data_IF_953285993001
#
_entry.id   IF_953285993001
#
_cell.length_a   1.000
_cell.length_b   1.000
_cell.length_c   1.000
_cell.angle_alpha   90.00
_cell.angle_beta   90.00
_cell.angle_gamma   90.00
#
_symmetry.space_group_name_H-M   'P 1'
#
loop_
_entity.id
_entity.type
_entity.pdbx_description
1 polymer ?
#
# COMPACT_ATOMS: atom_id res chain seq x y z
N UNK A 1 27.97 35.70 52.81
CA UNK A 1 26.66 36.03 52.02
C UNK A 1 27.30 36.33 50.07
N UNK A 2 28.01 36.25 49.82
CA UNK A 2 28.45 36.35 48.17
C UNK A 2 28.22 34.96 47.95
N UNK A 3 28.81 34.03 48.31
CA UNK A 3 28.53 32.46 47.90
C UNK A 3 26.93 32.02 47.92
N UNK A 4 26.38 32.46 48.75
CA UNK A 4 24.74 32.29 48.95
C UNK A 4 23.90 32.65 47.61
N UNK A 5 24.59 34.38 47.30
CA UNK A 5 23.77 34.93 45.96
C UNK A 5 24.30 34.20 44.94
N UNK A 6 25.35 33.55 44.42
CA UNK A 6 25.53 32.96 43.42
C UNK A 6 25.01 31.59 43.31
N UNK A 7 24.60 31.11 44.21
CA UNK A 7 24.00 29.89 44.28
C UNK A 7 22.98 30.20 43.87
N UNK A 8 21.75 30.88 44.51
CA UNK A 8 20.49 31.31 44.15
C UNK A 8 20.33 31.61 42.71
N UNK A 9 21.24 32.64 41.88
CA UNK A 9 21.34 32.95 40.87
C UNK A 9 21.42 31.58 39.96
N UNK A 10 22.42 30.54 40.40
CA UNK A 10 22.46 29.32 39.05
C UNK A 10 21.10 28.13 39.56
N UNK A 11 20.61 28.69 40.17
CA UNK A 11 19.22 27.74 40.84
C UNK A 11 18.06 28.47 39.89
N UNK A 12 18.41 29.57 40.20
CA UNK A 12 17.01 30.97 39.22
C UNK A 12 17.73 30.44 37.44
N UNK A 13 18.61 30.29 37.20
CA UNK A 13 18.70 30.04 35.87
C UNK A 13 18.41 28.30 35.54
N UNK A 14 18.82 27.84 36.21
CA UNK A 14 18.47 26.21 35.87
C UNK A 14 16.39 25.99 36.12
N UNK A 15 15.94 27.26 36.93
CA UNK A 15 14.31 27.19 37.34
C UNK A 15 14.01 27.24 35.93
N UNK A 16 14.24 28.47 35.30
CA UNK A 16 13.91 29.31 33.80
C UNK A 16 14.44 28.42 32.74
N UNK A 17 15.01 27.73 32.73
CA UNK A 17 15.70 26.58 32.11
C UNK A 17 14.75 25.06 32.15
N UNK A 18 13.95 25.00 32.86
CA UNK A 18 13.14 24.16 32.95
C UNK A 18 11.82 24.22 32.70
N UNK A 19 11.43 25.73 33.38
CA UNK A 19 9.97 26.46 32.92
C UNK A 19 9.98 26.58 31.37
N UNK A 20 11.10 26.59 30.52
CA UNK A 20 11.13 26.93 28.77
C UNK A 20 10.88 25.76 28.53
N UNK A 21 11.38 24.17 28.77
CA UNK A 21 11.50 23.42 28.25
C UNK A 21 9.93 22.45 28.97
N UNK A 22 9.25 22.70 30.19
CA UNK A 22 7.72 22.60 30.10
C UNK A 22 6.73 23.11 29.06
N UNK A 23 7.12 24.85 28.77
CA UNK A 23 6.15 25.52 27.96
C UNK A 23 6.52 25.10 26.72
N UNK A 24 7.80 24.28 25.92
CA UNK A 24 8.13 23.49 25.13
C UNK A 24 6.79 22.13 24.71
N UNK A 25 7.03 21.35 25.96
CA UNK A 25 6.25 20.39 25.91
C UNK A 25 5.22 20.63 25.66
N UNK A 26 4.29 21.32 26.76
CA UNK A 26 3.07 22.02 26.42
C UNK A 26 2.30 22.57 25.09
N UNK A 27 2.94 23.16 24.44
CA UNK A 27 3.24 23.56 22.92
C UNK A 27 3.21 22.33 21.93
N UNK A 28 3.85 21.67 22.00
CA UNK A 28 3.90 20.40 21.22
C UNK A 28 3.17 19.47 21.49
N UNK A 29 2.38 18.78 22.88
CA UNK A 29 1.45 18.12 22.96
C UNK A 29 0.50 18.86 22.48
N UNK A 30 -0.04 20.13 22.58
CA UNK A 30 -1.05 20.79 22.11
C UNK A 30 -1.12 20.95 20.64
N UNK A 31 -0.33 20.60 20.09
CA UNK A 31 -0.03 20.65 18.42
C UNK A 31 -0.15 19.35 17.91
N UNK A 32 -0.15 18.38 18.03
CA UNK A 32 0.07 17.06 18.50
C UNK A 32 -1.37 16.65 18.48
N UNK A 33 -1.79 17.44 19.69
CA UNK A 33 -3.59 17.14 20.08
C UNK A 33 -4.36 17.32 18.79
N UNK A 34 -4.30 18.69 18.25
CA UNK A 34 -4.85 19.21 17.06
C UNK A 34 -4.49 18.92 15.82
N UNK A 35 -3.48 18.41 15.78
CA UNK A 35 -3.70 17.55 14.51
C UNK A 35 -4.22 16.40 14.35
N UNK A 36 -3.79 15.62 15.91
CA UNK A 36 -5.39 14.11 15.78
C UNK A 36 -6.47 14.73 15.44
N UNK A 37 -7.09 15.96 16.11
CA UNK A 37 -8.28 16.42 16.29
C UNK A 37 -9.12 16.85 15.08
N UNK A 38 -7.80 17.00 13.76
CA UNK A 38 -7.94 17.36 12.62
C UNK A 38 -7.83 16.35 11.62
N UNK A 39 -7.38 15.28 12.11
CA UNK A 39 -7.18 14.04 11.51
C UNK A 39 -8.34 13.10 11.50
N UNK A 40 -9.03 13.17 13.17
CA UNK A 40 -10.22 12.30 13.26
C UNK A 40 -11.35 13.11 12.59
N UNK A 41 -11.48 14.35 12.27
CA UNK A 41 -12.46 15.69 11.33
C UNK A 41 -12.14 15.26 10.23
N UNK A 42 -11.25 14.83 9.74
CA UNK A 42 -11.06 14.12 8.12
C UNK A 42 -11.40 12.86 7.95
N UNK A 43 -11.15 12.15 9.15
CA UNK A 43 -11.89 10.42 8.97
C UNK A 43 -13.02 10.50 9.06
N UNK A 44 -13.94 11.33 9.28
CA UNK A 44 -15.22 11.55 9.96
C UNK A 44 -16.35 12.21 8.33
N UNK A 45 -15.67 12.32 7.44
CA UNK A 45 -16.24 12.65 6.51
C UNK A 45 -16.28 11.06 5.86
N UNK A 46 -16.90 9.92 5.60
CA UNK A 46 -17.29 9.06 5.19
C UNK A 46 -16.20 7.40 5.35
N UNK A 47 -15.87 7.67 6.69
CA UNK A 47 -15.61 6.15 7.07
C UNK A 47 -16.57 5.24 7.87
N UNK A 48 -17.87 5.25 7.16
CA UNK A 48 -18.56 3.91 7.47
C UNK A 48 -17.82 2.80 6.61
N UNK A 49 -16.79 2.42 7.49
CA UNK A 49 -16.59 1.38 6.99
C UNK A 49 -17.68 0.01 7.31
N UNK A 50 -17.72 -0.53 5.88
CA UNK A 50 -18.93 -0.97 5.41
C UNK A 50 -18.64 -2.48 6.59
N UNK A 51 -19.70 -2.82 7.45
CA UNK A 51 -19.85 -4.04 8.75
C UNK A 51 -18.64 -4.39 8.16
N UNK A 52 -19.28 -5.47 6.64
CA UNK A 52 -18.17 -6.70 5.81
C UNK A 52 -17.27 -6.23 6.47
N UNK A 53 -16.02 -5.21 6.40
CA UNK A 53 -14.62 -5.07 6.79
C UNK A 53 -14.16 -5.63 7.82
N UNK A 54 -15.03 -5.14 8.67
CA UNK A 54 -14.76 -5.67 10.06
C UNK A 54 -15.23 -7.10 10.14
N UNK A 55 -16.03 -7.93 9.75
CA UNK A 55 -15.84 -9.07 9.84
C UNK A 55 -15.88 -10.19 9.01
N UNK A 56 -14.96 -9.31 7.93
CA UNK A 56 -13.70 -10.37 7.07
C UNK A 56 -12.60 -10.43 7.41
N UNK A 57 -12.23 -9.68 8.61
CA UNK A 57 -10.73 -9.58 9.34
C UNK A 57 -10.71 -10.62 10.10
N UNK A 58 -12.26 -10.70 10.60
CA UNK A 58 -11.88 -11.74 11.51
C UNK A 58 -12.20 -13.00 11.09
N UNK A 59 -12.66 -13.05 10.60
CA UNK A 59 -12.33 -14.83 10.21
C UNK A 59 -11.17 -14.81 9.19
N UNK A 60 -10.46 -15.69 9.47
CA UNK A 60 -9.43 -16.56 9.11
C UNK A 60 -9.39 -16.49 7.60
N UNK A 61 -8.09 -15.98 7.22
CA UNK A 61 -7.72 -16.21 5.79
C UNK A 61 -7.80 -17.39 4.72
N UNK A 62 -8.10 -18.61 4.88
CA UNK A 62 -8.82 -19.28 4.69
C UNK A 62 -9.85 -20.05 4.76
N UNK A 63 -10.81 -18.85 5.42
CA UNK A 63 -12.13 -19.41 4.92
C UNK A 63 -13.01 -18.93 3.87
N UNK A 64 -13.17 -19.73 3.03
CA UNK A 64 -14.37 -19.05 2.11
C UNK A 64 -15.26 -19.13 2.34
N UNK A 65 -15.68 -18.02 1.85
CA UNK A 65 -16.97 -17.43 1.64
C UNK A 65 -18.28 -18.44 0.93
N UNK A 66 -20.10 -18.04 1.48
CA UNK A 66 -20.70 -19.39 0.60
C UNK A 66 -20.65 -19.31 -1.05
N UNK A 67 -20.12 -17.77 -1.54
CA UNK A 67 -19.81 -17.99 -2.94
C UNK A 67 -18.32 -18.27 -3.38
N UNK A 68 -17.42 -18.82 -2.82
CA UNK A 68 -16.00 -19.84 -2.94
C UNK A 68 -15.06 -18.47 -2.30
N UNK A 69 -15.36 -17.31 -2.48
CA UNK A 69 -14.65 -16.31 -2.11
C UNK A 69 -13.74 -16.07 -0.72
N UNK A 70 -12.43 -16.09 -0.82
CA UNK A 70 -11.73 -15.79 0.58
C UNK A 70 -11.61 -15.02 1.10
N UNK A 71 -12.10 -15.39 2.37
CA UNK A 71 -11.91 -13.79 3.65
C UNK A 71 -10.54 -12.98 3.80
N UNK A 72 -11.04 -12.14 3.14
CA UNK A 72 -9.67 -11.01 2.97
C UNK A 72 -10.26 -9.85 2.46
N UNK A 73 -8.93 -8.85 2.64
CA UNK A 73 -9.29 -8.04 1.45
C UNK A 73 -8.62 -8.16 0.31
N UNK A 74 -9.30 -7.94 -0.91
CA UNK A 74 -8.46 -8.57 -2.64
C UNK A 74 -7.30 -7.99 -2.90
N UNK A 75 -6.47 -9.15 -3.00
CA UNK A 75 -4.92 -8.65 -3.56
C UNK A 75 -5.10 -7.24 -4.68
N UNK A 76 -4.08 -6.64 -3.56
CA UNK A 76 -3.93 -5.45 -4.94
C UNK A 76 -3.24 -5.95 -6.31
N UNK A 77 -3.16 -4.71 -7.51
CA UNK A 77 -2.50 -5.12 -8.50
C UNK A 77 -1.39 -5.36 -8.43
N UNK A 78 -0.64 -4.72 -7.81
CA UNK A 78 1.02 -4.89 -7.71
C UNK A 78 0.89 -6.38 -7.41
N UNK A 79 -0.04 -6.72 -6.47
CA UNK A 79 0.21 -8.24 -5.76
C UNK A 79 0.14 -9.15 -6.55
N UNK A 80 -0.56 -9.39 -7.47
CA UNK A 80 -1.32 -10.12 -8.11
C UNK A 80 -0.20 -9.90 -9.53
N UNK A 81 0.57 -9.17 -10.38
CA UNK A 81 1.22 -9.02 -10.63
C UNK A 81 2.44 -9.81 -10.75
N UNK A 82 2.86 -9.26 -8.93
CA UNK A 82 4.47 -10.33 -8.26
C UNK A 82 3.82 -11.41 -8.38
N UNK A 83 2.75 -11.92 -8.13
CA UNK A 83 2.32 -13.39 -7.91
C UNK A 83 2.26 -14.03 -9.15
N UNK A 84 1.74 -13.60 -10.25
CA UNK A 84 1.58 -13.72 -11.63
C UNK A 84 3.30 -13.88 -12.46
N UNK A 85 4.39 -13.14 -12.00
CA UNK A 85 5.28 -13.17 -12.34
C UNK A 85 6.41 -14.29 -11.66
N UNK A 86 6.02 -14.44 -10.31
CA UNK A 86 6.62 -15.52 -9.41
C UNK A 86 6.48 -17.07 -10.24
N UNK A 87 5.07 -17.09 -10.65
CA UNK A 87 4.50 -18.11 -10.93
C UNK A 87 4.71 -18.68 -12.41
N UNK A 88 4.95 -17.92 -13.07
CA UNK A 88 6.00 -17.54 -14.44
C UNK A 88 6.99 -18.23 -14.59
N UNK A 89 7.65 -17.50 -13.55
CA UNK A 89 9.42 -18.02 -13.79
C UNK A 89 9.55 -19.34 -13.09
N UNK A 90 8.68 -19.81 -12.18
CA UNK A 90 8.47 -21.13 -12.02
C UNK A 90 7.90 -22.08 -12.81
N UNK A 91 7.22 -22.18 -13.83
CA UNK A 91 6.70 -22.76 -15.02
C UNK A 91 7.49 -23.13 -15.93
N UNK A 92 7.73 -21.34 -16.52
CA UNK A 92 8.04 -21.50 -17.79
C UNK A 92 9.66 -21.06 -17.79
N UNK A 93 10.15 -21.35 -16.36
CA UNK A 93 11.44 -20.64 -15.96
C UNK A 93 11.92 -19.13 -16.40
N UNK A 94 13.18 -18.56 -16.12
CA UNK A 94 13.70 -17.52 -16.12
C UNK A 94 13.89 -16.87 -14.70
N UNK A 95 15.03 -15.89 -14.84
CA UNK A 95 15.78 -15.30 -13.81
C UNK A 95 15.31 -13.95 -13.14
N UNK A 96 15.91 -13.61 -11.83
CA UNK A 96 15.45 -11.51 -12.10
C UNK A 96 16.42 -10.78 -13.20
N UNK A 97 17.93 -11.69 -13.64
CA UNK A 97 18.45 -11.18 -14.66
C UNK A 97 17.84 -11.63 -15.43
N UNK A 98 17.28 -12.32 -16.16
CA UNK A 98 16.77 -13.03 -17.41
C UNK A 98 14.85 -13.08 -17.57
N UNK A 99 13.81 -12.71 -17.47
CA UNK A 99 12.84 -12.80 -17.06
C UNK A 99 12.13 -13.12 -18.56
N UNK A 100 12.93 -13.13 -20.12
CA UNK A 100 12.60 -13.36 -20.91
C UNK A 100 11.67 -14.59 -21.25
N UNK A 101 12.27 -15.98 -20.53
CA UNK A 101 11.41 -17.24 -20.42
C UNK A 101 9.80 -17.16 -20.38
N UNK A 102 10.13 -16.92 -18.60
CA UNK A 102 8.34 -16.52 -17.79
C UNK A 102 7.58 -15.83 -19.07
N UNK A 103 8.14 -14.26 -19.18
CA UNK A 103 7.16 -13.34 -20.26
C UNK A 103 6.55 -14.09 -21.62
N UNK A 104 7.58 -15.18 -22.35
CA UNK A 104 7.15 -15.97 -23.48
C UNK A 104 6.24 -16.96 -22.88
N UNK A 105 6.61 -17.48 -21.83
CA UNK A 105 5.89 -18.65 -21.70
C UNK A 105 4.27 -18.50 -21.09
N UNK A 106 4.25 -17.20 -20.55
CA UNK A 106 3.11 -16.50 -20.23
C UNK A 106 1.89 -16.20 -21.19
N UNK A 107 3.06 -15.59 -22.26
CA UNK A 107 1.99 -14.81 -23.92
C UNK A 107 1.62 -16.58 -24.52
N UNK A 108 2.56 -17.30 -24.44
CA UNK A 108 2.09 -18.69 -25.29
C UNK A 108 0.95 -19.31 -24.43
N UNK A 109 0.39 -19.39 -22.98
CA UNK A 109 -0.66 -19.99 -22.42
C UNK A 109 -1.48 -19.21 -22.86
N UNK A 110 -1.55 -18.08 -22.41
CA UNK A 110 -2.45 -17.26 -23.23
C UNK A 110 -3.04 -17.25 -24.13
N UNK A 111 -2.42 -17.16 -25.19
CA UNK A 111 -2.77 -17.30 -26.86
C UNK A 111 -3.18 -18.73 -26.81
N UNK A 112 -2.41 -20.12 -26.36
CA UNK A 112 -3.39 -21.53 -26.41
C UNK A 112 -4.40 -21.88 -25.79
N UNK A 113 -4.91 -20.84 -24.63
CA UNK A 113 -5.95 -20.72 -23.83
C UNK A 113 -6.87 -20.43 -24.33
N UNK A 114 -6.87 -19.22 -24.46
CA UNK A 114 -8.05 -18.13 -25.08
C UNK A 114 -8.57 -18.10 -26.21
N UNK A 115 -9.65 -17.66 -26.44
CA UNK A 115 -10.59 -17.41 -27.52
C UNK A 115 -9.75 -16.47 -28.43
N UNK A 116 -9.99 -16.34 -29.82
CA UNK A 116 -9.40 -15.38 -30.46
C UNK A 116 -10.09 -13.81 -30.43
N UNK A 117 -11.54 -13.74 -30.19
CA UNK A 117 -12.32 -12.70 -29.89
C UNK A 117 -11.75 -12.34 -28.47
N UNK A 118 -11.73 -12.86 -27.88
CA UNK A 118 -11.15 -12.52 -26.13
C UNK A 118 -9.52 -12.34 -26.76
N UNK A 119 -8.91 -12.82 -27.26
CA UNK A 119 -7.53 -12.33 -27.34
C UNK A 119 -7.38 -10.71 -28.55
N UNK A 120 -8.34 -10.60 -29.48
CA UNK A 120 -8.62 -9.49 -29.66
C UNK A 120 -9.35 -8.04 -29.07
N UNK A 121 -10.25 -8.24 -27.86
CA UNK A 121 -10.50 -7.56 -26.76
C UNK A 121 -9.28 -6.93 -26.27
N UNK A 122 -8.62 -8.28 -25.48
CA UNK A 122 -7.49 -7.73 -24.40
C UNK A 122 -6.50 -6.84 -25.80
N UNK A 123 -5.97 -6.87 -26.84
CA UNK A 123 -5.19 -6.07 -27.40
C UNK A 123 -6.14 -5.28 -27.75
N UNK A 124 -7.21 -4.88 -27.57
CA UNK A 124 -7.76 -3.43 -27.56
C UNK A 124 -7.88 -2.51 -26.89
N UNK A 125 -7.97 -3.03 -25.31
CA UNK A 125 -7.86 -2.34 -23.98
C UNK A 125 -6.60 -1.94 -23.97
N UNK A 126 -5.38 -2.62 -24.39
CA UNK A 126 -4.11 -1.97 -23.60
C UNK A 126 -3.54 -1.05 -24.90
N UNK A 127 -3.20 0.20 -24.90
CA UNK A 127 -2.14 0.80 -25.75
C UNK A 127 -1.21 0.37 -25.92
N UNK A 128 -0.65 -0.10 -25.22
CA UNK A 128 0.95 -0.76 -25.61
C UNK A 128 0.52 -1.68 -26.37
N UNK A 129 -0.11 -2.66 -26.27
CA UNK A 129 -0.47 -3.75 -27.74
C UNK A 129 -1.34 -3.14 -28.99
N UNK A 130 -2.15 -2.26 -28.55
CA UNK A 130 -2.57 -1.35 -29.22
C UNK A 130 -1.20 -0.80 -30.52
N UNK A 131 -0.39 -0.43 -29.82
CA UNK A 131 0.71 0.69 -30.96
C UNK A 131 1.77 -0.32 -31.13
N UNK A 132 1.88 -1.79 -30.37
CA UNK A 132 3.26 -2.56 -30.82
C UNK A 132 3.20 -4.04 -30.81
N UNK A 133 1.73 -3.83 -30.26
CA UNK A 133 1.86 -5.84 -30.58
C UNK A 133 0.53 -6.15 -31.54
N UNK A 134 -0.18 -5.39 -32.38
CA UNK A 134 -0.71 -5.63 -33.23
C UNK A 134 0.01 -5.65 -34.69
N UNK A 135 0.83 -6.52 -35.03
CA UNK A 135 0.94 -6.38 -36.83
C UNK A 135 -0.19 -5.93 -37.46
N UNK A 136 0.01 -5.11 -38.01
CA UNK A 136 -0.80 -4.39 -38.67
C UNK A 136 -0.77 -5.46 -39.83
N UNK A 137 -2.68 -6.30 -39.74
CA UNK A 137 -2.79 -7.55 -40.62
C UNK A 137 -3.47 -6.69 -41.58
N UNK A 138 -2.35 -6.19 -42.49
CA UNK A 138 -2.86 -5.54 -43.89
C UNK A 138 -3.52 -6.55 -44.40
N UNK A 139 -4.96 -6.17 -44.30
CA UNK A 139 -6.13 -6.23 -45.24
C UNK A 139 -5.66 -6.35 -46.64
#
# INVERSE_FOLDING_TARGET
>A
MLEANTDLSRKRTKLKRIQDRVNYIDRSTSELNNMHKIAKKKSNKENTFPFSLVEKRLQSPTTLSEKGDISGPKRTSNRKKDETKRAAMEFHGGSPNNMKPAYYGLFATVTKGAAVDQLREMCSVSPVLKERGIPIIVN
#
